data_IF_471856376311
#
_entry.id   IF_471856376311
#
_cell.length_a   1.000
_cell.length_b   1.000
_cell.length_c   1.000
_cell.angle_alpha   90.00
_cell.angle_beta   90.00
_cell.angle_gamma   90.00
#
_symmetry.space_group_name_H-M   'P 1'
#
loop_
_entity.id
_entity.type
_entity.pdbx_description
1 polymer ?
#
# COMPACT_ATOMS: atom_id res chain seq x y z
N UNK A 1 28.83 -1.99 -20.73
CA UNK A 1 28.32 -1.85 -19.43
C UNK A 1 28.92 -1.77 -18.13
N UNK A 2 30.08 -2.00 -18.27
CA UNK A 2 30.87 -2.01 -17.20
C UNK A 2 31.25 -0.96 -15.94
N UNK A 3 31.19 0.64 -16.82
CA UNK A 3 31.16 1.67 -15.89
C UNK A 3 31.02 2.03 -14.79
N UNK A 4 29.38 1.35 -14.59
CA UNK A 4 28.63 1.73 -14.14
C UNK A 4 28.67 0.60 -12.57
N UNK A 5 29.01 -0.60 -13.12
CA UNK A 5 29.29 -1.34 -11.83
C UNK A 5 30.27 -1.11 -11.55
N UNK A 6 31.18 -0.75 -12.45
CA UNK A 6 32.78 -0.42 -11.46
C UNK A 6 32.50 0.99 -10.63
N UNK A 7 32.07 1.82 -11.19
CA UNK A 7 31.46 3.06 -9.89
C UNK A 7 30.78 2.56 -8.43
N UNK A 8 29.88 1.54 -8.61
CA UNK A 8 28.96 1.62 -7.87
C UNK A 8 29.81 0.93 -7.17
N UNK A 9 30.83 -0.86 -7.26
CA UNK A 9 31.44 -1.46 -6.88
C UNK A 9 32.60 -0.28 -5.86
N UNK A 10 33.11 0.59 -6.43
CA UNK A 10 34.23 1.34 -5.75
C UNK A 10 33.46 2.37 -4.66
N UNK A 11 31.98 3.36 -4.91
CA UNK A 11 31.17 3.82 -3.89
C UNK A 11 31.31 2.58 -3.33
N UNK A 12 30.54 2.05 -3.46
CA UNK A 12 30.33 1.10 -2.17
C UNK A 12 31.26 0.52 -0.96
N UNK A 13 32.85 0.51 -1.55
CA UNK A 13 33.96 -0.17 -0.98
C UNK A 13 34.57 1.23 -0.49
N UNK A 14 34.34 2.66 -0.82
CA UNK A 14 34.98 3.63 -0.29
C UNK A 14 33.38 4.21 0.64
N UNK A 15 32.46 3.48 0.78
CA UNK A 15 31.75 4.19 1.90
C UNK A 15 31.77 3.32 2.89
N UNK A 16 31.34 1.96 2.78
CA UNK A 16 31.45 1.46 3.77
C UNK A 16 32.74 0.67 4.96
N UNK A 17 33.79 0.81 4.13
CA UNK A 17 35.22 0.30 4.76
C UNK A 17 35.58 1.91 5.80
N UNK A 18 35.54 3.03 5.44
CA UNK A 18 35.62 3.92 6.65
C UNK A 18 34.45 4.20 7.27
N UNK A 19 33.32 3.31 7.32
CA UNK A 19 32.20 3.94 7.97
C UNK A 19 32.52 2.63 9.49
N UNK A 20 32.58 1.58 8.53
CA UNK A 20 32.62 0.22 9.42
C UNK A 20 34.12 0.77 10.52
N UNK A 21 35.09 0.91 9.96
CA UNK A 21 36.36 1.17 10.78
C UNK A 21 36.10 2.05 11.70
N UNK A 22 35.46 3.25 11.66
CA UNK A 22 35.06 4.79 12.42
C UNK A 22 34.18 3.67 13.62
N UNK A 23 32.91 3.00 13.49
CA UNK A 23 31.96 2.67 14.30
C UNK A 23 32.59 1.33 14.99
N UNK A 24 33.64 0.99 14.78
CA UNK A 24 34.44 -0.25 15.46
C UNK A 24 35.57 0.83 16.46
N UNK A 25 36.06 1.95 16.28
CA UNK A 25 36.71 2.69 16.86
C UNK A 25 35.84 3.00 17.93
N UNK A 26 34.78 3.77 17.50
CA UNK A 26 33.41 4.40 19.13
C UNK A 26 33.39 3.37 19.39
N UNK A 27 33.13 1.93 19.09
CA UNK A 27 32.72 1.11 19.64
C UNK A 27 33.96 0.82 21.11
N UNK A 28 34.99 1.25 20.51
CA UNK A 28 35.93 0.91 21.87
C UNK A 28 35.79 1.92 22.93
N UNK A 29 35.72 2.83 22.13
CA UNK A 29 35.94 4.10 23.45
C UNK A 29 34.38 4.41 23.64
N UNK A 30 33.36 4.38 23.50
CA UNK A 30 31.99 4.47 24.56
C UNK A 30 31.32 2.75 24.59
N UNK A 31 31.21 2.65 25.74
CA UNK A 31 30.52 1.45 26.94
C UNK A 31 29.19 1.53 26.32
N UNK A 32 28.56 2.51 26.34
CA UNK A 32 26.76 2.54 25.55
C UNK A 32 26.96 2.21 24.31
N UNK A 33 28.14 1.91 23.48
CA UNK A 33 27.55 1.53 22.05
C UNK A 33 28.28 0.55 21.82
N UNK A 34 29.17 0.00 22.75
CA UNK A 34 29.16 -0.92 22.77
C UNK A 34 28.64 -2.00 23.05
N UNK A 35 28.06 -2.11 24.30
CA UNK A 35 26.39 -2.50 24.90
C UNK A 35 25.63 -2.71 23.58
N UNK A 36 25.29 -2.09 22.72
CA UNK A 36 24.31 -2.03 21.40
C UNK A 36 24.65 -3.24 20.71
N UNK A 37 26.43 -2.65 19.43
CA UNK A 37 26.67 -4.02 19.17
C UNK A 37 26.62 -5.08 19.49
N UNK A 38 26.68 -5.37 21.04
CA UNK A 38 27.01 -6.80 21.61
C UNK A 38 25.88 -6.99 21.47
N UNK A 39 24.55 -6.45 22.09
CA UNK A 39 23.36 -6.94 21.87
C UNK A 39 22.65 -6.98 20.61
N UNK A 40 23.06 -6.28 19.91
CA UNK A 40 22.61 -6.45 18.33
C UNK A 40 23.54 -8.33 17.46
N UNK A 41 24.57 -7.86 18.20
CA UNK A 41 25.05 -9.19 16.97
C UNK A 41 24.76 -10.31 18.53
N UNK A 42 24.40 -10.76 19.50
CA UNK A 42 24.03 -11.81 20.04
C UNK A 42 22.69 -11.85 19.46
N UNK A 43 21.63 -11.25 19.30
CA UNK A 43 20.28 -10.88 18.69
C UNK A 43 20.20 -11.42 17.77
N UNK A 44 20.92 -11.21 16.60
CA UNK A 44 21.18 -11.44 15.47
C UNK A 44 21.72 -12.89 15.17
N UNK A 45 22.84 -13.44 15.98
CA UNK A 45 23.28 -14.66 15.96
C UNK A 45 22.44 -15.61 16.67
N UNK A 46 21.46 -15.34 17.82
CA UNK A 46 20.15 -15.72 18.41
C UNK A 46 19.34 -16.40 16.97
N UNK A 47 18.70 -15.40 16.14
CA UNK A 47 18.13 -15.40 14.74
C UNK A 47 18.37 -16.21 13.96
N UNK A 48 20.00 -16.54 13.54
CA UNK A 48 20.44 -16.75 12.84
C UNK A 48 20.75 -18.30 13.01
N UNK A 49 21.69 -19.05 14.42
CA UNK A 49 21.45 -20.31 14.69
C UNK A 49 20.24 -20.58 14.89
N UNK A 50 18.86 -19.84 15.54
CA UNK A 50 17.39 -20.63 15.50
C UNK A 50 17.23 -20.93 13.86
N UNK A 51 17.46 -19.98 12.82
CA UNK A 51 17.06 -20.36 11.92
C UNK A 51 17.16 -21.82 11.27
N UNK A 52 18.98 -21.74 11.22
CA UNK A 52 19.74 -22.70 10.65
C UNK A 52 19.63 -24.24 11.44
N UNK A 53 18.84 -23.94 12.97
CA UNK A 53 18.58 -25.31 13.45
C UNK A 53 17.03 -25.35 13.62
N UNK A 54 16.16 -24.64 13.03
CA UNK A 54 14.77 -24.45 12.86
C UNK A 54 14.80 -25.61 11.31
N UNK A 55 15.37 -25.36 10.73
CA UNK A 55 15.32 -25.72 9.58
C UNK A 55 15.57 -27.29 9.48
N UNK A 56 17.46 -27.76 9.96
CA UNK A 56 17.48 -28.29 10.20
C UNK A 56 16.27 -29.58 11.12
N UNK A 57 15.65 -29.33 11.97
CA UNK A 57 15.05 -29.64 13.12
C UNK A 57 13.46 -30.15 12.54
N UNK A 58 13.33 -29.65 11.74
CA UNK A 58 12.10 -29.47 11.02
C UNK A 58 11.96 -30.48 9.95
N UNK A 59 13.52 -30.27 9.14
CA UNK A 59 13.33 -31.64 8.25
C UNK A 59 13.22 -32.97 9.18
N UNK A 60 14.26 -33.06 10.12
CA UNK A 60 14.26 -34.24 10.81
C UNK A 60 13.30 -34.66 11.50
N UNK A 61 12.38 -33.69 11.93
CA UNK A 61 10.81 -34.32 12.38
C UNK A 61 9.87 -34.31 11.54
N UNK A 62 10.13 -34.02 10.38
CA UNK A 62 9.47 -34.04 9.56
C UNK A 62 9.63 -35.86 8.37
N UNK A 63 10.73 -36.37 8.21
CA UNK A 63 11.22 -37.23 8.22
C UNK A 63 10.70 -38.59 9.83
N UNK A 64 10.94 -38.25 10.77
CA UNK A 64 10.57 -38.96 12.05
C UNK A 64 9.03 -39.18 12.04
N UNK A 65 8.56 -38.15 11.62
CA UNK A 65 6.83 -38.35 11.76
C UNK A 65 6.31 -39.10 10.15
N UNK A 66 7.25 -39.10 9.29
CA UNK A 66 6.99 -39.61 7.86
C UNK A 66 7.38 -40.95 8.05
N UNK A 67 8.04 -41.74 8.88
CA UNK A 67 8.85 -43.06 9.28
C UNK A 67 7.67 -43.60 10.13
N UNK A 68 7.65 -42.78 10.89
CA UNK A 68 6.12 -43.34 12.57
C UNK A 68 5.07 -43.65 11.77
N UNK A 69 4.27 -42.87 11.04
CA UNK A 69 3.24 -43.07 10.09
C UNK A 69 3.41 -44.30 9.08
N UNK A 70 4.84 -44.56 8.50
CA UNK A 70 4.81 -45.54 7.64
C UNK A 70 4.63 -46.72 8.06
N UNK A 71 4.68 -46.93 9.50
CA UNK A 71 5.16 -47.78 10.09
C UNK A 71 3.89 -48.34 10.90
N UNK A 72 3.01 -47.10 11.25
CA UNK A 72 1.73 -47.70 11.69
C UNK A 72 0.83 -47.96 10.58
N UNK A 73 0.64 -47.41 9.08
CA UNK A 73 0.32 -48.21 7.74
C UNK A 73 0.86 -49.37 7.66
N UNK A 74 1.70 -49.74 7.90
CA UNK A 74 2.00 -51.49 7.76
C UNK A 74 1.29 -51.99 8.88
N UNK A 75 1.06 -51.81 9.73
CA UNK A 75 0.49 -52.39 11.36
C UNK A 75 -0.88 -52.24 11.13
N UNK A 76 -1.67 -51.67 9.95
CA UNK A 76 -3.29 -51.56 9.70
C UNK A 76 -3.72 -52.62 8.82
N UNK A 77 -4.41 -53.80 9.38
CA UNK A 77 -4.67 -54.64 8.66
C UNK A 77 -6.02 -54.38 7.86
N UNK A 78 -6.16 -55.08 6.64
CA UNK A 78 -7.35 -54.20 5.45
C UNK A 78 -8.43 -55.32 5.84
N UNK A 79 -8.44 -56.13 7.25
CA UNK A 79 -9.63 -57.44 7.17
C UNK A 79 -10.15 -57.46 8.61
N UNK A 80 -11.35 -57.14 9.23
CA UNK A 80 -11.77 -57.20 10.41
C UNK A 80 -12.13 -58.81 10.94
N UNK A 81 -10.91 -58.89 11.34
CA UNK A 81 -10.93 -60.67 12.37
C UNK A 81 -10.20 -59.85 13.93
N UNK A 82 -10.60 -60.72 14.82
CA UNK A 82 -10.06 -60.48 16.49
C UNK A 82 -8.58 -60.43 16.03
N UNK A 83 -8.04 -58.71 17.07
CA UNK A 83 -6.55 -59.07 16.70
C UNK A 83 -5.77 -59.80 18.22
N UNK A 84 -5.11 -60.43 17.69
CA UNK A 84 -4.26 -61.41 18.87
C UNK A 84 -3.49 -60.44 19.56
N UNK A 85 -2.95 -60.57 21.01
CA UNK A 85 -2.46 -60.07 21.91
C UNK A 85 -1.00 -59.13 21.35
N UNK A 86 -0.21 -59.96 20.44
CA UNK A 86 0.63 -59.47 20.16
C UNK A 86 0.79 -58.28 18.86
N UNK A 87 -0.51 -57.95 18.38
CA UNK A 87 -0.69 -57.21 17.29
C UNK A 87 -1.51 -55.97 18.25
N UNK A 88 -1.54 -56.09 19.34
CA UNK A 88 -2.35 -54.71 19.87
C UNK A 88 -1.32 -54.30 20.59
N UNK A 89 -0.27 -55.10 21.08
CA UNK A 89 0.99 -54.60 22.14
C UNK A 89 2.08 -53.61 20.53
N UNK A 90 2.06 -54.15 19.32
CA UNK A 90 3.19 -54.00 18.42
C UNK A 90 2.31 -52.36 18.19
N UNK A 91 1.14 -52.17 17.70
CA UNK A 91 0.16 -50.99 17.35
C UNK A 91 0.26 -49.87 18.70
N UNK A 92 0.00 -50.08 19.90
CA UNK A 92 -0.11 -49.65 20.73
C UNK A 92 1.55 -48.88 21.20
N UNK A 93 2.84 -49.95 20.52
CA UNK A 93 3.88 -49.18 20.14
C UNK A 93 4.17 -48.07 19.36
N UNK A 94 3.64 -48.44 18.31
CA UNK A 94 3.70 -47.77 17.06
C UNK A 94 2.90 -46.57 17.31
N UNK A 95 1.78 -46.07 18.20
CA UNK A 95 0.84 -45.33 18.42
C UNK A 95 1.55 -44.25 19.74
N UNK A 96 2.41 -45.13 20.58
CA UNK A 96 3.28 -44.21 21.54
C UNK A 96 4.15 -43.81 20.57
N UNK A 97 5.35 -44.50 19.51
CA UNK A 97 6.38 -43.58 18.97
C UNK A 97 5.66 -42.24 18.24
N UNK A 98 4.55 -42.39 17.50
CA UNK A 98 3.94 -41.44 16.91
C UNK A 98 3.73 -39.98 18.23
N UNK A 99 3.25 -40.28 19.21
CA UNK A 99 2.72 -39.23 19.93
C UNK A 99 4.33 -39.12 20.58
N UNK A 100 5.50 -39.69 20.25
CA UNK A 100 6.59 -38.96 21.09
C UNK A 100 7.31 -38.60 19.65
N UNK A 101 7.20 -38.58 18.78
CA UNK A 101 7.80 -37.96 17.74
C UNK A 101 6.81 -36.78 17.12
N UNK A 102 5.43 -36.41 18.41
CA UNK A 102 4.69 -35.01 18.36
C UNK A 102 5.48 -34.19 19.55
N UNK A 103 6.14 -34.62 20.34
CA UNK A 103 6.26 -33.93 21.08
C UNK A 103 7.91 -32.85 20.62
N UNK A 104 7.47 -31.68 21.09
CA UNK A 104 8.54 -30.28 20.35
C UNK A 104 9.79 -30.74 21.07
N UNK A 105 10.68 -30.91 19.82
CA UNK A 105 12.34 -31.01 20.96
C UNK A 105 12.69 -29.75 21.53
N UNK A 106 13.44 -29.91 22.62
CA UNK A 106 14.18 -29.29 23.70
C UNK A 106 14.71 -27.79 22.74
N UNK A 107 14.86 -26.80 23.11
CA UNK A 107 15.65 -25.57 22.83
C UNK A 107 16.89 -25.62 22.82
N UNK A 108 17.21 -25.61 21.96
CA UNK A 108 18.61 -25.56 22.02
C UNK A 108 19.64 -24.38 22.20
N UNK A 109 20.39 -24.59 23.34
CA UNK A 109 21.09 -23.90 24.02
C UNK A 109 22.71 -23.14 23.28
N UNK A 110 22.40 -21.73 22.91
CA UNK A 110 23.44 -21.46 21.77
C UNK A 110 23.93 -20.42 22.72
N UNK A 111 25.25 -21.19 22.43
CA UNK A 111 26.69 -19.95 23.07
C UNK A 111 26.69 -18.68 22.64
N UNK A 112 27.13 -18.06 23.87
CA UNK A 112 26.83 -16.24 22.71
C UNK A 112 28.72 -16.10 22.42
N UNK A 113 28.91 -15.16 21.45
CA UNK A 113 30.05 -15.10 20.85
C UNK A 113 30.62 -14.19 21.97
N UNK A 114 31.98 -14.18 21.64
CA UNK A 114 32.81 -13.87 22.38
C UNK A 114 32.94 -11.84 21.56
N UNK A 115 33.49 -11.54 23.22
CA UNK A 115 32.95 -9.54 23.07
C UNK A 115 33.59 -8.88 21.78
N UNK A 116 34.87 -9.47 21.54
CA UNK A 116 35.69 -9.15 20.20
C UNK A 116 34.99 -9.20 18.68
N UNK A 117 34.31 -10.11 18.67
CA UNK A 117 33.51 -10.95 17.37
C UNK A 117 32.35 -10.30 17.70
N UNK A 118 31.83 -9.99 18.69
CA UNK A 118 29.99 -9.82 18.60
C UNK A 118 30.28 -8.22 18.03
N UNK A 119 31.25 -7.25 18.84
CA UNK A 119 31.59 -5.62 18.43
C UNK A 119 32.03 -6.03 17.03
N UNK A 120 32.42 -6.51 16.27
CA UNK A 120 32.98 -6.31 14.99
C UNK A 120 31.75 -7.02 13.91
N UNK A 121 31.22 -7.52 14.16
CA UNK A 121 30.00 -8.12 14.00
C UNK A 121 28.64 -7.49 13.59
N UNK A 122 28.51 -6.60 15.04
CA UNK A 122 27.50 -5.45 15.38
C UNK A 122 27.84 -3.85 14.35
N UNK A 123 29.43 -4.10 14.54
CA UNK A 123 29.62 -2.61 13.63
C UNK A 123 29.38 -2.64 12.55
N UNK A 124 29.75 -4.01 11.63
CA UNK A 124 29.28 -3.89 10.29
C UNK A 124 27.94 -4.02 10.07
N UNK A 125 27.14 -4.97 10.85
CA UNK A 125 25.38 -5.03 10.91
C UNK A 125 24.88 -3.36 10.95
N UNK A 126 25.61 -2.45 11.70
CA UNK A 126 24.96 -1.09 12.02
C UNK A 126 25.62 -0.19 10.84
N UNK A 127 26.68 -0.62 10.10
CA UNK A 127 27.36 0.11 9.22
C UNK A 127 26.11 0.00 7.90
N UNK A 128 25.71 -1.61 7.88
CA UNK A 128 25.37 -2.11 6.70
C UNK A 128 23.90 -1.29 6.69
N UNK A 129 23.30 -1.90 7.82
CA UNK A 129 21.59 -0.98 7.73
C UNK A 129 21.47 0.22 7.87
N UNK A 130 22.59 1.06 7.85
CA UNK A 130 22.14 2.03 8.03
C UNK A 130 22.95 3.38 6.53
N UNK A 131 23.72 2.40 5.52
CA UNK A 131 23.93 2.60 4.49
C UNK A 131 21.92 2.28 3.96
N UNK A 132 21.80 0.67 4.13
CA UNK A 132 20.03 -0.20 3.24
C UNK A 132 19.30 1.46 3.84
N UNK A 133 19.51 1.82 4.83
CA UNK A 133 17.89 2.74 5.17
C UNK A 133 18.12 4.09 4.28
N UNK A 134 19.50 4.21 4.34
CA UNK A 134 19.64 5.89 3.74
C UNK A 134 19.22 5.71 2.28
N UNK A 135 19.70 4.45 1.74
CA UNK A 135 19.32 4.62 0.06
C UNK A 135 18.03 3.71 -0.35
N UNK A 136 17.67 3.10 0.65
CA UNK A 136 16.71 2.62 0.85
C UNK A 136 15.29 3.79 0.82
N UNK A 137 15.36 4.71 2.06
CA UNK A 137 14.72 5.87 1.85
C UNK A 137 15.16 6.47 1.30
N UNK A 138 15.86 7.08 0.28
CA UNK A 138 16.38 7.82 -0.16
C UNK A 138 14.97 7.37 -1.94
N UNK A 139 15.02 6.24 -2.30
CA UNK A 139 14.53 5.32 -3.13
C UNK A 139 13.01 5.19 -2.99
N UNK A 140 12.38 5.00 -1.66
CA UNK A 140 10.86 5.24 -1.36
C UNK A 140 10.77 6.40 -1.14
N UNK A 141 11.31 7.50 -0.55
CA UNK A 141 11.31 9.10 -0.74
C UNK A 141 11.19 9.31 -2.66
N UNK A 142 11.94 9.78 -3.27
CA UNK A 142 11.47 9.04 -5.08
C UNK A 142 10.74 8.95 -5.33
N UNK A 143 10.18 7.58 -5.14
CA UNK A 143 9.57 6.74 -5.55
C UNK A 143 8.30 7.43 -4.87
N UNK A 144 7.54 8.20 -3.89
CA UNK A 144 6.69 8.70 -3.56
C UNK A 144 6.76 10.17 -4.19
N UNK A 145 7.47 10.96 -4.37
CA UNK A 145 7.57 12.13 -4.71
C UNK A 145 7.14 12.47 -6.32
N UNK A 146 7.83 10.77 -6.75
CA UNK A 146 7.26 10.79 -8.32
C UNK A 146 6.10 10.16 -8.75
N UNK A 147 5.18 9.30 -7.84
CA UNK A 147 4.10 9.16 -8.06
C UNK A 147 3.40 10.13 -8.05
N UNK A 148 4.00 11.01 -7.49
CA UNK A 148 2.71 12.64 -7.28
C UNK A 148 2.87 13.40 -8.20
N UNK A 149 3.80 13.20 -8.96
CA UNK A 149 3.50 13.83 -10.43
C UNK A 149 3.03 12.97 -11.62
N UNK A 150 3.08 11.76 -11.29
CA UNK A 150 2.66 10.96 -12.44
C UNK A 150 1.36 11.03 -12.34
N UNK A 151 0.50 10.83 -10.92
CA UNK A 151 -1.00 11.44 -10.80
C UNK A 151 -1.54 11.95 -11.50
N UNK A 152 -1.04 12.95 -11.33
CA UNK A 152 -1.36 14.44 -12.24
C UNK A 152 -1.34 14.45 -13.68
N UNK A 153 -0.70 13.35 -13.94
CA UNK A 153 -0.12 12.99 -15.62
C UNK A 153 -1.67 12.37 -16.12
N UNK A 154 -1.38 11.05 -15.23
CA UNK A 154 -2.86 10.51 -15.13
C UNK A 154 -4.27 10.88 -15.51
N UNK A 155 -4.29 12.32 -14.46
CA UNK A 155 -5.37 12.93 -14.81
C UNK A 155 -5.55 13.36 -15.67
N UNK A 156 -4.51 14.11 -16.09
CA UNK A 156 -4.61 15.18 -17.18
C UNK A 156 -4.92 14.47 -18.57
N UNK A 157 -4.21 13.24 -18.78
CA UNK A 157 -4.20 12.02 -19.81
C UNK A 157 -5.94 11.70 -19.50
N UNK A 158 -6.50 11.55 -18.56
CA UNK A 158 -7.94 10.50 -18.35
C UNK A 158 -8.54 12.04 -18.90
N UNK A 159 -8.53 13.29 -18.20
CA UNK A 159 -9.09 14.33 -18.99
C UNK A 159 -9.35 14.92 -20.51
N UNK A 160 -8.22 14.35 -20.95
CA UNK A 160 -8.42 14.58 -22.51
C UNK A 160 -8.69 13.62 -23.11
N UNK A 161 -8.79 12.23 -22.61
CA UNK A 161 -9.41 11.06 -22.93
C UNK A 161 -10.84 11.52 -23.06
N UNK A 162 -11.56 11.53 -22.23
CA UNK A 162 -13.07 12.26 -21.53
C UNK A 162 -13.13 13.01 -22.57
N UNK A 163 -12.73 14.25 -22.91
CA UNK A 163 -12.83 15.43 -24.04
C UNK A 163 -12.93 14.85 -25.18
N UNK A 164 -11.95 14.02 -25.62
CA UNK A 164 -12.33 13.30 -26.98
C UNK A 164 -13.79 12.58 -27.14
N UNK A 165 -13.56 11.82 -26.33
CA UNK A 165 -14.94 10.73 -26.03
C UNK A 165 -16.31 11.53 -26.57
N UNK A 166 -16.62 13.19 -25.40
CA UNK A 166 -17.55 13.52 -25.51
C UNK A 166 -17.75 14.18 -27.05
N UNK A 167 -16.07 15.15 -27.45
CA UNK A 167 -16.31 15.52 -29.01
C UNK A 167 -16.93 14.34 -30.02
N UNK A 168 -16.53 13.23 -29.47
CA UNK A 168 -16.89 12.36 -30.38
C UNK A 168 -18.15 11.56 -30.56
N UNK A 169 -18.81 12.25 -29.35
CA UNK A 169 -20.36 11.33 -29.43
C UNK A 169 -20.88 12.62 -29.76
N UNK A 170 -20.83 13.87 -29.33
CA UNK A 170 -21.15 15.06 -29.56
C UNK A 170 -21.82 15.67 -31.43
N UNK A 171 -20.26 14.77 -31.95
CA UNK A 171 -20.05 14.70 -33.77
C UNK A 171 -20.97 13.43 -34.02
N UNK A 172 -21.31 12.43 -33.13
CA UNK A 172 -22.03 11.61 -33.70
C UNK A 172 -23.60 11.57 -33.53
N UNK A 173 -24.05 12.55 -32.66
CA UNK A 173 -25.08 13.13 -32.86
C UNK A 173 -25.44 14.12 -33.42
N UNK A 174 -24.82 14.91 -34.06
CA UNK A 174 -25.20 16.31 -34.74
C UNK A 174 -24.95 15.95 -36.50
N UNK A 175 -24.40 14.39 -36.44
CA UNK A 175 -24.78 13.86 -38.19
C UNK A 175 -26.23 13.10 -38.08
N UNK A 176 -26.18 12.75 -37.13
CA UNK A 176 -27.56 11.82 -36.82
C UNK A 176 -28.95 12.97 -37.22
N UNK A 177 -28.59 13.45 -36.05
CA UNK A 177 -29.46 15.04 -36.57
C UNK A 177 -29.19 15.85 -37.84
N UNK A 178 -28.60 15.40 -38.70
CA UNK A 178 -28.19 16.29 -39.98
C UNK A 178 -28.94 15.31 -41.18
N UNK A 179 -28.60 13.97 -40.39
CA UNK A 179 -29.49 12.94 -41.37
C UNK A 179 -31.15 12.59 -41.58
N UNK A 180 -31.43 13.23 -40.15
CA UNK A 180 -33.04 13.39 -40.06
C UNK A 180 -33.68 14.54 -40.88
N UNK A 181 -32.73 15.83 -40.63
CA UNK A 181 -33.14 16.94 -41.39
C UNK A 181 -33.34 16.47 -43.14
N UNK A 182 -31.69 15.44 -43.65
CA UNK A 182 -32.01 15.78 -45.13
C UNK A 182 -33.21 14.51 -45.54
N UNK A 183 -33.51 13.43 -44.75
CA UNK A 183 -34.71 12.73 -44.58
C UNK A 183 -36.07 13.38 -44.98
N UNK A 184 -36.32 14.69 -43.97
CA UNK A 184 -37.25 15.12 -44.07
C UNK A 184 -37.77 16.03 -45.05
N UNK A 185 -36.26 16.89 -45.62
CA UNK A 185 -36.18 17.43 -46.88
C UNK A 185 -36.30 16.34 -47.95
N UNK A 186 -35.93 15.58 -48.27
CA UNK A 186 -36.18 14.52 -49.12
C UNK A 186 -37.57 14.21 -49.47
N UNK A 187 -38.40 13.99 -47.93
CA UNK A 187 -39.98 13.25 -48.00
C UNK A 187 -40.54 14.23 -48.80
N UNK A 188 -40.34 15.73 -47.74
CA UNK A 188 -40.97 16.93 -48.78
C UNK A 188 -40.82 17.41 -50.77
N UNK A 189 -39.85 17.02 -50.68
CA UNK A 189 -39.60 16.61 -52.66
C UNK A 189 -39.55 15.95 -52.78
N UNK A 190 -40.20 14.58 -52.59
CA UNK A 190 -40.81 13.86 -53.18
C UNK A 190 -39.98 12.84 -53.82
N UNK A 191 -38.84 12.33 -53.54
CA UNK A 191 -37.67 12.12 -54.17
C UNK A 191 -37.13 11.07 -53.19
N UNK A 192 -37.83 10.14 -52.53
CA UNK A 192 -37.84 8.65 -51.95
C UNK A 192 -37.96 7.75 -52.51
N UNK A 193 -36.64 6.91 -53.00
CA UNK A 193 -36.65 5.60 -52.99
C UNK A 193 -37.14 4.81 -51.68
N UNK A 194 -37.85 3.91 -52.18
CA UNK A 194 -37.73 3.07 -51.10
C UNK A 194 -36.52 2.42 -50.34
N UNK A 195 -35.76 2.49 -50.77
CA UNK A 195 -34.45 1.78 -49.87
C UNK A 195 -33.40 2.13 -48.72
N UNK A 196 -33.63 3.55 -49.06
CA UNK A 196 -32.74 4.65 -48.41
C UNK A 196 -33.40 4.91 -46.74
N UNK A 197 -33.37 3.55 -45.87
CA UNK A 197 -33.65 4.15 -44.55
C UNK A 197 -32.66 4.51 -44.09
N UNK A 198 -31.13 4.18 -44.12
CA UNK A 198 -29.76 5.04 -43.28
C UNK A 198 -28.89 5.40 -44.33
N UNK A 199 -28.24 6.55 -43.99
CA UNK A 199 -27.15 7.00 -45.09
C UNK A 199 -26.24 7.20 -43.76
N UNK A 200 -25.74 7.23 -42.71
CA UNK A 200 -25.03 7.27 -41.98
C UNK A 200 -24.23 5.79 -41.85
N UNK A 201 -23.17 5.42 -41.15
CA UNK A 201 -22.44 4.06 -41.04
C UNK A 201 -22.38 3.69 -39.78
N UNK A 202 -22.75 2.27 -39.70
CA UNK A 202 -23.12 1.54 -38.60
C UNK A 202 -22.30 2.51 -36.83
N UNK A 203 -21.15 2.43 -37.49
CA UNK A 203 -20.35 2.75 -36.39
C UNK A 203 -20.47 4.69 -35.42
N UNK A 204 -21.53 4.96 -36.07
CA UNK A 204 -22.82 6.29 -35.65
C UNK A 204 -23.26 6.18 -34.92
N UNK A 205 -23.88 4.65 -35.17
CA UNK A 205 -25.14 4.53 -34.52
C UNK A 205 -25.37 3.20 -33.43
N UNK A 206 -23.64 3.00 -33.41
CA UNK A 206 -23.18 1.90 -32.30
C UNK A 206 -23.23 3.25 -30.97
N UNK A 207 -24.15 3.47 -30.21
CA UNK A 207 -23.69 3.90 -28.65
C UNK A 207 -23.22 2.34 -27.80
N UNK A 208 -22.04 2.49 -27.40
CA UNK A 208 -21.92 1.15 -26.96
C UNK A 208 -22.73 1.72 -25.31
N UNK A 209 -23.34 0.99 -25.30
CA UNK A 209 -24.66 0.89 -23.56
C UNK A 209 -23.44 0.89 -23.14
N UNK A 210 -23.04 2.02 -22.06
CA UNK A 210 -22.41 1.12 -20.85
C UNK A 210 -23.08 0.38 -20.13
N UNK A 211 -22.55 -1.07 -20.63
CA UNK A 211 -21.96 -2.00 -19.80
C UNK A 211 -21.61 -1.99 -18.19
N UNK A 212 -22.18 -1.22 -17.29
CA UNK A 212 -21.88 -1.15 -15.92
C UNK A 212 -20.91 -2.32 -15.64
N UNK A 213 -19.61 -1.94 -15.58
CA UNK A 213 -18.87 -2.56 -15.29
C UNK A 213 -19.03 -3.27 -13.63
N UNK A 214 -19.35 -4.50 -13.32
CA UNK A 214 -19.47 -4.87 -12.11
C UNK A 214 -18.38 -5.09 -11.48
N UNK A 215 -18.34 -4.40 -10.33
CA UNK A 215 -17.51 -3.32 -9.26
C UNK A 215 -16.55 -4.98 -8.44
N UNK A 216 -15.34 -5.30 -9.30
CA UNK A 216 -14.30 -6.80 -8.59
C UNK A 216 -14.30 -6.50 -7.09
N UNK A 217 -14.83 -7.77 -6.72
CA UNK A 217 -14.26 -7.42 -5.18
C UNK A 217 -12.96 -7.13 -4.46
N UNK A 218 -12.63 -6.44 -3.57
CA UNK A 218 -11.79 -6.26 -3.05
C UNK A 218 -10.67 -7.25 -2.64
N UNK A 219 -9.64 -7.15 -4.02
CA UNK A 219 -8.46 -8.39 -3.69
C UNK A 219 -7.24 -8.16 -2.80
N UNK A 220 -6.61 -9.03 -2.55
CA UNK A 220 -6.01 -9.44 -1.52
C UNK A 220 -5.04 -8.16 -1.46
N UNK A 221 -4.58 -7.28 -2.35
CA UNK A 221 -3.78 -6.28 -2.33
C UNK A 221 -4.62 -5.01 -1.70
N UNK A 222 -6.12 -5.05 -2.06
CA UNK A 222 -6.61 -3.84 -1.31
C UNK A 222 -6.15 -4.27 0.11
N UNK A 223 -6.60 -5.71 0.78
CA UNK A 223 -6.51 -5.92 2.21
C UNK A 223 -5.18 -5.42 2.77
N UNK A 224 -3.94 -5.72 2.05
CA UNK A 224 -2.01 -4.86 2.46
C UNK A 224 -2.69 -3.63 2.34
N UNK A 225 -3.05 -2.85 1.51
CA UNK A 225 -2.98 -1.35 0.98
C UNK A 225 -3.83 -1.19 2.43
N UNK A 226 -5.06 -1.73 3.10
CA UNK A 226 -5.78 -0.88 4.32
C UNK A 226 -4.64 -1.12 5.85
N UNK A 227 -3.72 -2.01 5.70
CA UNK A 227 -2.66 -2.13 6.84
C UNK A 227 -1.53 -0.73 7.05
N UNK A 228 -1.67 -0.28 5.61
CA UNK A 228 -0.56 0.40 5.13
C UNK A 228 -0.77 2.00 5.30
N UNK A 229 -2.53 1.86 4.69
CA UNK A 229 -3.42 3.28 4.89
C UNK A 229 -3.06 3.81 6.47
N UNK A 230 -2.38 3.73 7.08
CA UNK A 230 -2.38 4.14 8.75
C UNK A 230 -1.81 5.71 8.61
N UNK A 231 -1.37 6.39 7.76
CA UNK A 231 -1.14 7.45 7.42
C UNK A 231 -1.61 8.59 6.53
N UNK A 232 -2.70 8.40 6.01
CA UNK A 232 -3.37 9.28 5.05
C UNK A 232 -4.66 10.11 5.92
N UNK A 233 -5.43 8.80 6.60
CA UNK A 233 -6.56 9.52 7.06
C UNK A 233 -6.72 10.87 7.88
N UNK A 234 -5.32 11.38 8.87
CA UNK A 234 -5.31 12.17 9.50
C UNK A 234 -5.26 13.75 8.80
N UNK A 235 -4.31 13.52 7.74
CA UNK A 235 -4.22 14.92 7.01
C UNK A 235 -5.62 15.15 6.29
N UNK A 236 -6.26 14.35 5.76
CA UNK A 236 -7.24 14.45 4.56
C UNK A 236 -8.95 15.00 5.55
N UNK A 237 -8.87 14.44 6.91
CA UNK A 237 -9.72 15.18 8.24
C UNK A 237 -9.41 16.57 8.64
N UNK A 238 -8.26 16.92 8.62
CA UNK A 238 -7.36 17.64 8.85
C UNK A 238 -7.99 19.09 8.04
N UNK A 239 -7.41 18.86 6.44
CA UNK A 239 -8.20 19.67 5.53
C UNK A 239 -9.50 19.75 4.85
N UNK A 240 -10.45 18.83 5.59
CA UNK A 240 -11.91 18.75 5.09
C UNK A 240 -12.21 20.14 6.55
N UNK A 241 -12.16 19.59 7.63
CA UNK A 241 -12.59 20.11 8.91
C UNK A 241 -11.78 22.32 7.93
N UNK A 242 -10.85 22.38 7.90
CA UNK A 242 -10.26 23.64 7.07
C UNK A 242 -11.56 24.33 5.88
N UNK A 243 -11.97 23.54 5.49
CA UNK A 243 -12.82 24.16 4.35
C UNK A 243 -14.29 24.16 4.56
N UNK A 244 -14.75 23.32 5.27
CA UNK A 244 -15.68 23.98 6.26
C UNK A 244 -16.20 24.70 7.15
N UNK A 245 -14.82 25.44 7.69
CA UNK A 245 -14.56 26.23 8.07
C UNK A 245 -14.65 27.78 7.44
N UNK A 246 -14.21 27.68 6.10
CA UNK A 246 -13.99 28.48 5.17
C UNK A 246 -15.61 28.98 5.02
N UNK A 247 -16.18 28.04 4.23
CA UNK A 247 -17.38 27.88 3.78
C UNK A 247 -18.59 28.44 4.24
N UNK A 248 -18.97 28.30 5.65
CA UNK A 248 -19.33 28.97 6.42
C UNK A 248 -19.07 30.43 6.81
N UNK A 249 -17.88 30.98 7.03
CA UNK A 249 -17.68 32.78 6.90
C UNK A 249 -18.13 33.03 5.67
N UNK A 250 -18.32 32.66 4.42
CA UNK A 250 -18.75 33.09 3.34
C UNK A 250 -20.09 33.28 3.75
N UNK A 251 -20.98 32.55 4.27
CA UNK A 251 -22.74 32.43 3.75
C UNK A 251 -23.37 33.64 4.78
N UNK A 252 -22.54 34.21 5.73
CA UNK A 252 -23.08 35.11 6.36
C UNK A 252 -23.27 36.75 5.98
N UNK A 253 -22.52 37.05 5.18
CA UNK A 253 -22.10 38.17 5.09
C UNK A 253 -23.19 38.73 3.34
N UNK A 254 -23.57 37.78 2.75
CA UNK A 254 -24.83 38.32 1.19
C UNK A 254 -26.13 38.37 1.79
N UNK A 255 -26.67 38.80 3.08
CA UNK A 255 -28.14 38.45 3.19
C UNK A 255 -28.57 39.45 4.31
N UNK A 256 -28.53 40.73 4.31
CA UNK A 256 -29.73 41.81 4.49
C UNK A 256 -28.69 43.39 4.44
N UNK A 257 -29.67 43.59 3.53
CA UNK A 257 -29.81 45.09 2.84
C UNK A 257 -31.31 45.33 2.05
N UNK A 258 -32.20 45.59 2.28
CA UNK A 258 -33.19 46.67 2.10
C UNK A 258 -33.96 46.85 3.29
N UNK A 259 -34.95 48.35 3.22
CA UNK A 259 -35.07 48.79 4.30
C UNK A 259 -36.54 49.27 4.84
N UNK A 260 -36.71 50.38 5.34
CA UNK A 260 -38.45 50.79 5.67
C UNK A 260 -38.93 50.59 6.92
N UNK A 261 -40.05 51.73 7.52
CA UNK A 261 -39.37 52.41 8.25
C UNK A 261 -40.49 52.40 9.98
N UNK A 262 -40.07 53.66 10.80
CA UNK A 262 -41.49 53.98 11.57
C UNK A 262 -41.00 54.41 13.17
N UNK A 263 -39.94 55.52 13.64
CA UNK A 263 -41.27 56.39 14.42
C UNK A 263 -41.05 56.02 16.07
N UNK A 264 -40.01 56.98 16.49
CA UNK A 264 -40.57 57.40 17.90
C UNK A 264 -40.38 57.47 19.31
N UNK A 265 -39.25 57.65 19.85
CA UNK A 265 -39.44 58.27 21.18
C UNK A 265 -38.81 59.38 21.78
N UNK A 266 -38.87 60.44 22.23
CA UNK A 266 -38.19 61.98 22.42
C UNK A 266 -37.13 61.90 23.66
N UNK A 267 -36.69 63.04 23.91
CA UNK A 267 -35.82 62.98 24.92
C UNK A 267 -34.83 64.24 24.52
N UNK A 268 -35.06 65.41 24.33
CA UNK A 268 -35.17 66.41 24.97
C UNK A 268 -33.47 66.56 26.20
N UNK A 269 -32.49 66.66 25.53
CA UNK A 269 -31.80 68.70 26.36
C UNK A 269 -30.88 69.38 25.27
N UNK A 270 -31.07 70.49 25.73
CA UNK A 270 -30.34 71.56 25.29
C UNK A 270 -28.58 71.96 25.40
N UNK A 271 -28.23 71.90 24.96
CA UNK A 271 -27.65 73.62 25.18
C UNK A 271 -26.86 74.30 23.74
N UNK A 272 -26.35 75.85 23.53
CA UNK A 272 -26.20 76.37 22.46
C UNK A 272 -24.38 76.53 22.64
N UNK A 273 -23.75 77.26 21.72
CA UNK A 273 -22.99 78.11 21.68
C UNK A 273 -21.66 78.25 20.47
N UNK A 274 -22.32 79.25 19.78
CA UNK A 274 -21.39 79.52 18.65
C UNK A 274 -19.76 79.92 18.71
N UNK A 275 -19.41 80.73 18.68
CA UNK A 275 -18.56 80.48 16.97
C UNK A 275 -17.04 80.98 16.87
N UNK A 276 -16.11 80.71 15.99
CA UNK A 276 -15.13 81.34 15.10
C UNK A 276 -13.99 81.22 15.12
N UNK A 277 -13.54 80.54 13.98
CA UNK A 277 -12.05 80.96 13.46
C UNK A 277 -10.90 80.99 14.06
N UNK A 278 -9.69 80.01 13.71
CA UNK A 278 -8.47 80.60 13.29
C UNK A 278 -7.84 79.67 11.93
#
# INVERSE_FOLDING_TARGET
MSLTLKLSSLVIRTLSKPIANQIKAQAREHERFRRICVSMAQGLHRIDMRLRLGTLRDNAASQKRAAAEAELRKLKPTSPTAKTEAETKAEEAALAKVQEAAKPAPKPHIRPLSESKAIESGATFISETFLFLVAGGLIVFESLRSRRKETTRREDVESRLAELEQTEKATREALIALEKELLQLKAKHGELPKSSKRILPRWVWDTPEETVAEVEAPGLFSRVASYLSFGESAEQRAAAVINESKTVATTSTSAAQQPVPVATSAGHDSNATGPKKA
#
